data_IF_062294371808
#
_entry.id   IF_062294371808
#
_cell.length_a   1.000
_cell.length_b   1.000
_cell.length_c   1.000
_cell.angle_alpha   90.00
_cell.angle_beta   90.00
_cell.angle_gamma   90.00
#
_symmetry.space_group_name_H-M   'P 1'
#
loop_
_entity.id
_entity.type
_entity.pdbx_description
1 polymer ?
#
# COMPACT_ATOMS: atom_id res chain seq x y z
N UNK A 1 -4.96 22.72 -15.06
CA UNK A 1 -6.74 22.57 -15.28
C UNK A 1 -7.00 21.64 -16.48
N UNK A 2 -6.44 20.90 -16.96
CA UNK A 2 -6.82 19.97 -17.92
C UNK A 2 -6.67 18.63 -17.21
N UNK A 3 -5.57 18.46 -16.38
CA UNK A 3 -5.23 16.87 -16.07
C UNK A 3 -5.84 16.66 -14.52
N UNK A 4 -7.11 17.45 -13.88
CA UNK A 4 -7.69 17.11 -12.89
C UNK A 4 -7.32 18.19 -11.79
N UNK A 5 -6.26 17.20 -10.69
CA UNK A 5 -5.42 17.72 -9.40
C UNK A 5 -4.85 19.31 -10.13
N UNK A 6 -5.14 20.04 -10.00
CA UNK A 6 -4.72 21.91 -9.50
C UNK A 6 -4.03 22.17 -8.23
N UNK A 7 -4.40 21.66 -7.18
CA UNK A 7 -4.12 22.33 -6.09
C UNK A 7 -3.22 21.67 -5.12
N UNK A 8 -2.43 22.22 -4.24
CA UNK A 8 -1.90 21.16 -3.37
C UNK A 8 -3.20 20.42 -2.38
N UNK A 9 -4.18 21.18 -2.07
CA UNK A 9 -5.06 20.59 -1.30
C UNK A 9 -5.67 19.04 -1.92
N UNK A 10 -5.75 19.58 -3.18
CA UNK A 10 -6.28 17.99 -3.48
C UNK A 10 -5.18 17.08 -3.53
N UNK A 11 -3.98 16.74 -3.73
CA UNK A 11 -3.10 16.05 -2.92
C UNK A 11 -2.98 15.97 -1.53
N UNK A 12 -3.06 16.57 -0.82
CA UNK A 12 -3.61 16.19 1.02
C UNK A 12 -4.60 15.22 0.77
N UNK A 13 -5.71 15.43 0.60
CA UNK A 13 -7.03 15.09 0.45
C UNK A 13 -6.99 13.71 0.10
N UNK A 14 -6.12 13.49 -1.29
CA UNK A 14 -5.62 12.01 -1.77
C UNK A 14 -4.91 11.50 -0.51
N UNK A 15 -4.37 11.61 0.31
CA UNK A 15 -3.19 11.18 1.59
C UNK A 15 -2.18 11.08 0.73
N UNK A 16 -1.06 12.29 -0.05
CA UNK A 16 0.00 12.57 -0.25
C UNK A 16 0.67 13.44 1.29
N UNK A 17 2.15 12.79 0.99
CA UNK A 17 2.90 13.14 1.61
C UNK A 17 3.16 14.70 1.49
N UNK A 18 3.58 15.77 2.17
CA UNK A 18 3.97 17.36 1.80
C UNK A 18 5.65 16.90 1.03
N UNK A 19 6.39 15.87 1.98
CA UNK A 19 7.82 15.61 1.73
C UNK A 19 7.61 15.26 0.08
N UNK A 20 6.78 13.90 0.12
CA UNK A 20 6.69 13.23 -1.43
C UNK A 20 6.28 14.42 -2.63
N UNK A 21 5.41 15.64 -2.37
CA UNK A 21 5.17 16.10 -2.90
C UNK A 21 6.34 17.40 -3.83
N UNK A 22 7.08 17.86 -2.57
CA UNK A 22 8.07 18.95 -2.40
C UNK A 22 9.00 18.11 -3.46
N UNK A 23 9.65 17.11 -3.35
CA UNK A 23 10.32 16.59 -4.01
C UNK A 23 10.61 16.26 -5.11
N UNK A 24 9.10 15.99 -5.70
CA UNK A 24 8.46 15.65 -7.31
C UNK A 24 8.52 16.74 -7.87
N UNK A 25 7.95 17.75 -7.20
CA UNK A 25 7.58 19.24 -7.79
C UNK A 25 8.83 19.65 -8.23
N UNK A 26 9.90 19.67 -7.07
CA UNK A 26 11.50 20.29 -7.23
C UNK A 26 11.64 19.56 -8.79
N UNK A 27 11.92 18.01 -9.20
CA UNK A 27 12.45 17.59 -9.70
C UNK A 27 11.63 17.68 -11.51
N UNK A 28 10.51 18.29 -11.37
CA UNK A 28 9.84 18.46 -12.41
C UNK A 28 10.12 19.54 -13.44
N UNK A 29 10.90 20.41 -12.49
CA UNK A 29 11.69 21.77 -13.32
C UNK A 29 12.92 21.35 -13.01
N UNK A 30 13.84 20.82 -12.08
CA UNK A 30 15.34 20.87 -11.59
C UNK A 30 15.91 19.85 -11.67
N UNK A 31 17.30 19.18 -11.76
CA UNK A 31 18.10 18.15 -11.33
C UNK A 31 19.31 18.30 -10.81
N UNK A 32 19.03 17.18 -9.74
CA UNK A 32 20.30 17.48 -8.88
C UNK A 32 21.89 17.01 -9.13
N UNK A 33 21.91 16.75 -10.73
CA UNK A 33 22.93 16.11 -11.68
C UNK A 33 23.32 14.79 -11.36
N UNK A 34 22.67 14.36 -11.14
CA UNK A 34 22.76 12.82 -10.75
C UNK A 34 21.77 11.91 -10.65
N UNK A 35 21.13 10.80 -10.75
CA UNK A 35 20.03 10.08 -10.85
C UNK A 35 19.39 9.50 -9.63
N UNK A 36 19.75 10.36 -8.73
CA UNK A 36 18.42 10.37 -6.95
C UNK A 36 17.23 11.07 -7.41
N UNK A 37 16.26 9.88 -7.24
CA UNK A 37 14.92 10.50 -7.43
C UNK A 37 14.20 10.68 -6.18
N UNK A 38 14.72 10.25 -4.82
CA UNK A 38 14.04 10.24 -3.75
C UNK A 38 14.94 11.46 -2.56
N UNK A 39 14.52 12.98 -2.37
CA UNK A 39 16.03 13.36 -1.61
C UNK A 39 15.11 14.29 -0.36
N UNK A 40 15.89 14.42 0.81
CA UNK A 40 14.95 15.15 1.96
C UNK A 40 14.95 16.54 1.49
N UNK A 41 14.08 17.18 1.98
CA UNK A 41 14.15 18.44 2.02
C UNK A 41 15.51 19.21 1.62
N UNK A 42 16.05 19.11 2.77
CA UNK A 42 17.46 19.43 3.69
C UNK A 42 18.49 19.13 2.10
N UNK A 43 18.45 18.39 2.03
CA UNK A 43 19.44 17.71 0.73
C UNK A 43 18.79 18.43 -0.68
N UNK A 44 17.80 18.57 -1.07
CA UNK A 44 17.21 19.31 -2.37
C UNK A 44 17.87 21.13 -1.73
N UNK A 45 17.62 21.43 -0.83
CA UNK A 45 17.90 23.08 -0.42
C UNK A 45 19.52 23.13 -0.74
N UNK A 46 20.20 21.67 -0.19
CA UNK A 46 21.95 21.91 -0.24
C UNK A 46 22.36 21.87 -1.61
N UNK A 47 21.58 21.01 -2.92
CA UNK A 47 22.02 20.93 -3.54
C UNK A 47 21.74 21.75 -4.69
N UNK A 48 20.62 22.58 -4.98
CA UNK A 48 19.67 23.41 -5.64
C UNK A 48 20.54 24.63 -6.11
N UNK A 49 20.76 24.99 -7.37
CA UNK A 49 21.66 25.40 -7.88
C UNK A 49 20.43 26.26 -9.16
N UNK A 50 20.53 27.26 -9.62
CA UNK A 50 19.94 28.14 -10.29
C UNK A 50 20.01 27.66 -12.20
N UNK A 51 21.30 27.25 -12.24
CA UNK A 51 22.26 26.59 -13.75
C UNK A 51 21.52 25.03 -13.98
N UNK A 52 21.21 24.53 -12.46
CA UNK A 52 20.67 23.36 -13.24
C UNK A 52 18.56 23.44 -13.53
N UNK A 53 18.29 24.63 -13.49
CA UNK A 53 16.89 24.64 -13.32
C UNK A 53 16.14 24.47 -15.08
N UNK A 54 15.66 23.73 -15.52
CA UNK A 54 15.07 23.26 -16.54
C UNK A 54 13.74 24.09 -17.46
N UNK A 55 14.48 24.86 -18.41
CA UNK A 55 13.18 25.57 -19.33
C UNK A 55 12.02 24.82 -19.90
N UNK A 56 12.26 23.74 -19.82
CA UNK A 56 11.10 22.89 -20.59
C UNK A 56 9.64 22.99 -20.28
N UNK A 57 8.75 22.65 -20.81
CA UNK A 57 7.43 22.42 -20.38
C UNK A 57 7.41 21.50 -19.34
N UNK A 58 7.40 21.07 -18.08
CA UNK A 58 7.12 19.76 -17.28
C UNK A 58 5.90 19.59 -17.50
N UNK A 59 5.77 17.87 -17.58
CA UNK A 59 4.00 17.33 -17.62
C UNK A 59 4.26 16.75 -16.58
N UNK A 60 3.05 16.32 -15.41
CA UNK A 60 3.09 16.25 -14.30
C UNK A 60 2.71 14.28 -14.49
N UNK A 61 3.37 13.38 -14.36
CA UNK A 61 3.19 11.80 -13.92
C UNK A 61 3.11 11.54 -12.79
N UNK A 62 2.23 11.44 -12.57
CA UNK A 62 1.15 11.02 -11.45
C UNK A 62 1.51 9.53 -10.57
N UNK A 63 1.88 8.60 -11.50
CA UNK A 63 2.38 7.08 -11.29
C UNK A 63 3.80 7.60 -10.59
N UNK A 64 4.87 8.14 -11.22
CA UNK A 64 5.73 8.60 -10.50
C UNK A 64 5.45 9.46 -8.97
N UNK A 65 5.13 9.96 -9.42
CA UNK A 65 4.26 10.74 -8.03
C UNK A 65 4.02 10.05 -6.51
N UNK A 66 3.13 8.96 -7.46
CA UNK A 66 2.17 7.83 -6.32
C UNK A 66 3.50 6.98 -5.63
N UNK A 67 4.31 6.55 -6.64
CA UNK A 67 5.61 5.71 -6.40
C UNK A 67 6.78 6.78 -5.48
N UNK A 68 7.10 7.58 -5.57
CA UNK A 68 7.69 8.40 -4.81
C UNK A 68 7.05 8.27 -3.52
N UNK A 69 5.96 8.75 -3.56
CA UNK A 69 4.65 9.00 -2.23
C UNK A 69 4.76 7.61 -1.54
N UNK A 70 5.07 6.22 -2.13
CA UNK A 70 4.64 5.20 -1.64
C UNK A 70 6.79 4.89 -0.95
N UNK A 71 7.36 5.17 -1.57
CA UNK A 71 9.19 5.57 -1.21
C UNK A 71 9.12 6.14 0.37
N UNK A 72 8.34 7.25 0.58
CA UNK A 72 8.28 8.16 1.86
C UNK A 72 7.41 7.46 2.92
N UNK A 73 6.11 7.36 2.40
CA UNK A 73 5.11 6.37 3.11
C UNK A 73 5.90 5.14 4.05
N UNK A 74 6.69 4.31 3.23
CA UNK A 74 7.44 3.38 4.21
C UNK A 74 8.18 3.52 5.12
N UNK A 75 9.19 4.84 5.27
CA UNK A 75 10.03 5.69 6.24
C UNK A 75 9.28 6.73 7.15
N UNK A 76 7.94 7.50 6.92
CA UNK A 76 7.66 7.69 8.01
C UNK A 76 7.58 7.04 9.44
N UNK A 77 7.60 7.45 10.66
CA UNK A 77 7.34 6.76 11.57
C UNK A 77 6.15 6.31 12.02
N UNK A 78 5.87 5.31 12.66
CA UNK A 78 4.85 4.64 12.47
C UNK A 78 3.48 5.29 12.88
N UNK A 79 3.82 5.82 14.51
CA UNK A 79 2.61 6.53 14.97
C UNK A 79 2.35 7.43 13.68
N UNK A 80 2.65 8.56 13.48
CA UNK A 80 2.89 8.99 12.38
C UNK A 80 1.46 8.59 11.25
N UNK A 81 2.47 7.48 11.04
CA UNK A 81 1.55 6.65 9.73
C UNK A 81 0.01 6.33 10.08
N UNK A 82 0.11 5.80 11.37
CA UNK A 82 -1.03 5.34 11.85
C UNK A 82 -2.13 6.40 11.98
N UNK A 83 -1.53 7.52 12.36
CA UNK A 83 -2.49 9.09 12.77
C UNK A 83 -2.83 9.66 11.11
N UNK A 84 -2.27 9.74 10.05
CA UNK A 84 -2.99 9.56 8.95
C UNK A 84 -3.79 9.08 7.80
N UNK A 85 -3.97 7.15 8.42
CA UNK A 85 -4.07 6.34 8.24
C UNK A 85 -5.89 6.50 9.11
N UNK A 86 -5.82 6.73 10.25
CA UNK A 86 -7.00 7.37 10.75
C UNK A 86 -8.14 8.12 10.51
N UNK A 87 -7.07 9.72 10.34
CA UNK A 87 -7.26 10.70 9.48
C UNK A 87 -7.87 10.60 8.58
N UNK A 88 -7.47 9.16 7.24
CA UNK A 88 -8.27 9.43 5.66
C UNK A 88 -9.42 8.69 6.52
N UNK A 89 -9.64 7.45 7.21
CA UNK A 89 -10.73 6.52 7.81
C UNK A 89 -11.68 7.23 8.98
N UNK A 90 -11.70 8.90 8.77
CA UNK A 90 -12.65 9.57 10.03
C UNK A 90 -13.63 9.21 9.37
N UNK A 91 -14.04 8.75 8.41
CA UNK A 91 -15.69 8.48 8.23
C UNK A 91 -16.37 6.67 8.20
N UNK A 92 -15.25 6.06 8.01
CA UNK A 92 -15.69 4.87 7.71
C UNK A 92 -15.71 3.80 9.45
N UNK A 93 -16.75 3.74 9.61
CA UNK A 93 -17.58 2.92 11.05
C UNK A 93 -17.09 1.67 11.46
N UNK A 94 -16.17 1.14 10.42
CA UNK A 94 -15.43 -0.19 10.87
C UNK A 94 -14.21 0.50 11.09
N UNK A 95 -13.03 1.28 11.15
CA UNK A 95 -12.03 2.03 11.69
C UNK A 95 -12.56 2.37 12.70
N UNK A 96 -13.26 3.63 13.03
CA UNK A 96 -13.66 3.97 14.13
C UNK A 96 -14.11 3.07 15.41
N UNK A 97 -14.44 1.92 15.08
CA UNK A 97 -14.94 0.64 15.78
C UNK A 97 -13.78 -0.66 16.09
N UNK A 98 -12.89 -0.27 15.24
CA UNK A 98 -11.48 -1.03 15.30
C UNK A 98 -10.68 -1.38 16.38
N UNK A 99 -9.93 -2.03 16.87
CA UNK A 99 -9.44 -2.28 18.13
C UNK A 99 -7.84 -1.20 18.12
N UNK A 100 -7.64 -0.73 18.96
CA UNK A 100 -6.49 0.47 18.46
C UNK A 100 -4.81 -0.89 18.54
N UNK A 101 -4.99 -1.20 19.22
CA UNK A 101 -4.16 -2.21 18.87
C UNK A 101 -3.55 -3.27 17.59
N UNK A 102 -4.96 -3.69 17.28
CA UNK A 102 -4.85 -4.26 16.45
C UNK A 102 -4.89 -3.35 15.01
N UNK A 103 -5.25 -2.36 15.12
CA UNK A 103 -5.09 -1.45 13.66
C UNK A 103 -3.42 -0.99 13.78
N UNK A 104 -2.77 -0.73 14.94
CA UNK A 104 -1.30 -0.68 14.76
C UNK A 104 -0.52 -1.82 14.15
N UNK A 105 -1.15 -3.05 14.59
CA UNK A 105 -0.11 -4.18 14.07
C UNK A 105 -0.87 -4.64 12.76
N UNK A 106 -1.74 -4.19 12.13
CA UNK A 106 -2.15 -3.89 11.03
C UNK A 106 -1.40 -3.22 9.95
N UNK A 107 -0.99 -1.89 10.31
CA UNK A 107 -0.94 -0.76 9.63
C UNK A 107 0.63 -0.88 10.03
N UNK A 108 1.56 -1.35 11.00
CA UNK A 108 3.09 -2.08 10.69
C UNK A 108 3.12 -3.08 9.51
N UNK A 109 2.06 -3.98 9.37
CA UNK A 109 2.82 -4.70 8.19
C UNK A 109 1.98 -4.11 6.85
N UNK A 110 0.93 -3.05 6.79
CA UNK A 110 0.53 -2.39 5.65
C UNK A 110 1.44 -1.69 4.98
N UNK A 111 2.06 -0.68 6.25
CA UNK A 111 3.28 0.54 5.86
C UNK A 111 3.93 0.76 4.47
N UNK A 112 4.37 -0.39 4.53
CA UNK A 112 5.78 -0.84 2.55
C UNK A 112 4.94 -0.86 1.59
N UNK A 113 3.47 -0.82 2.11
CA UNK A 113 2.63 -1.45 0.69
C UNK A 113 1.67 -0.76 0.53
N UNK A 114 1.63 0.63 1.78
CA UNK A 114 0.62 1.74 0.97
C UNK A 114 1.58 2.78 1.06
N UNK A 115 0.93 3.22 -0.67
CA UNK A 115 1.25 4.43 -1.18
C UNK A 115 0.50 5.90 -0.74
N UNK A 116 -0.60 5.77 -0.09
CA UNK A 116 -1.61 6.96 0.23
C UNK A 116 -2.38 6.16 1.75
N UNK A 117 -2.36 7.40 2.20
CA UNK A 117 -3.19 7.01 3.19
C UNK A 117 -4.70 6.58 2.98
N UNK A 118 -5.11 7.07 2.41
CA UNK A 118 -6.61 6.36 1.61
C UNK A 118 -6.60 5.42 1.30
N UNK A 119 -5.82 5.08 0.74
CA UNK A 119 -5.28 3.16 0.75
C UNK A 119 -6.08 2.46 1.80
N UNK A 120 -5.36 2.83 3.08
CA UNK A 120 -5.79 1.99 4.18
C UNK A 120 -7.53 1.48 4.24
N UNK A 121 -8.35 2.23 3.32
CA UNK A 121 -9.64 1.84 3.24
C UNK A 121 -9.99 0.61 2.60
N UNK A 122 -8.84 -0.06 1.69
CA UNK A 122 -8.98 -1.26 1.38
C UNK A 122 -8.67 -2.52 2.44
N UNK A 123 -7.92 -2.01 3.66
CA UNK A 123 -7.98 -2.85 4.74
C UNK A 123 -9.52 -4.03 5.31
N UNK A 124 -10.32 -2.95 5.20
CA UNK A 124 -11.34 -3.25 5.63
C UNK A 124 -12.02 -4.68 6.26
N UNK A 125 -11.37 -5.53 4.70
CA UNK A 125 -11.21 -7.33 4.97
C UNK A 125 -10.58 -7.73 6.53
N UNK A 126 -9.87 -6.77 6.99
CA UNK A 126 -8.96 -7.21 7.90
C UNK A 126 -9.42 -7.23 9.53
N UNK A 127 -10.70 -6.76 9.34
CA UNK A 127 -11.42 -5.68 10.70
C UNK A 127 -12.85 -6.36 10.78
N UNK A 128 -13.31 -6.55 9.35
CA UNK A 128 -14.88 -6.84 9.55
C UNK A 128 -15.16 -8.01 7.97
N UNK A 129 -16.32 -8.97 8.32
CA UNK A 129 -16.64 -10.16 7.47
C UNK A 129 -17.03 -9.03 6.40
N UNK A 130 -16.54 -9.65 5.60
CA UNK A 130 -17.08 -9.20 3.89
C UNK A 130 -18.32 -9.67 3.63
N UNK A 131 -19.89 -9.21 3.54
CA UNK A 131 -20.93 -9.83 3.14
C UNK A 131 -21.15 -10.22 1.83
N UNK A 132 -20.12 -9.97 0.80
CA UNK A 132 -20.44 -10.01 -1.00
C UNK A 132 -18.41 -9.81 -1.34
N UNK A 133 -18.31 -10.83 -1.77
CA UNK A 133 -16.91 -10.64 -2.92
C UNK A 133 -17.42 -10.34 -4.28
N UNK A 134 -16.28 -9.35 -4.77
CA UNK A 134 -16.70 -9.52 -6.07
C UNK A 134 -16.58 -10.37 -6.80
N UNK A 135 -17.60 -10.29 -7.86
CA UNK A 135 -17.76 -11.50 -8.84
C UNK A 135 -16.97 -11.18 -9.60
N UNK A 136 -15.87 -10.90 -10.30
CA UNK A 136 -14.96 -10.97 -11.07
C UNK A 136 -13.72 -11.49 -10.13
N UNK A 137 -13.70 -11.41 -9.14
CA UNK A 137 -12.20 -12.18 -8.38
C UNK A 137 -12.79 -13.41 -7.68
N UNK A 138 -13.78 -13.74 -7.34
CA UNK A 138 -14.42 -15.10 -7.56
C UNK A 138 -14.01 -15.87 -8.39
N UNK A 139 -15.14 -15.25 -9.65
CA UNK A 139 -14.55 -16.64 -10.55
C UNK A 139 -12.91 -16.40 -11.17
N UNK A 140 -12.22 -15.52 -10.81
CA UNK A 140 -10.34 -15.46 -10.93
C UNK A 140 -9.80 -16.49 -10.46
N UNK A 141 -10.10 -16.02 -8.83
CA UNK A 141 -9.31 -16.98 -7.94
C UNK A 141 -10.23 -18.04 -7.11
N UNK A 142 -11.64 -17.63 -6.82
CA UNK A 142 -12.04 -19.29 -6.24
C UNK A 142 -12.48 -19.69 -6.50
N UNK A 143 -12.82 -19.67 -8.18
CA UNK A 143 -13.63 -20.87 -8.66
C UNK A 143 -13.20 -21.54 -9.53
N UNK A 144 -11.88 -21.47 -9.72
CA UNK A 144 -10.67 -22.27 -10.22
C UNK A 144 -10.96 -23.73 -9.84
N UNK A 145 -10.63 -25.10 -10.79
CA UNK A 145 -10.79 -26.16 -10.04
C UNK A 145 -9.90 -26.58 -9.20
N UNK A 146 -10.38 -26.98 -7.45
CA UNK A 146 -9.40 -27.54 -6.49
C UNK A 146 -9.55 -26.43 -5.86
N UNK A 147 -9.77 -25.19 -6.04
CA UNK A 147 -9.43 -24.42 -5.14
C UNK A 147 -10.11 -24.56 -3.46
N UNK A 148 -11.65 -24.67 -3.66
CA UNK A 148 -12.30 -24.88 -2.71
C UNK A 148 -11.82 -25.97 -2.13
N UNK A 149 -11.11 -27.52 -2.51
CA UNK A 149 -10.96 -28.07 -1.51
C UNK A 149 -9.70 -28.06 -1.10
N UNK A 150 -8.68 -26.84 -1.48
CA UNK A 150 -7.42 -26.88 -0.81
C UNK A 150 -7.93 -25.77 0.36
N UNK A 151 -8.42 -24.80 -0.05
CA UNK A 151 -9.14 -23.49 1.25
C UNK A 151 -9.95 -24.20 1.94
N UNK A 152 -10.82 -25.45 2.12
CA UNK A 152 -11.23 -26.42 3.05
C UNK A 152 -9.98 -27.31 3.60
N UNK A 153 -8.80 -27.82 3.25
CA UNK A 153 -8.06 -28.21 3.50
C UNK A 153 -6.70 -27.32 4.26
N UNK A 154 -6.76 -26.27 3.63
CA UNK A 154 -5.84 -25.21 4.48
C UNK A 154 -6.60 -25.01 6.08
N UNK A 155 -8.28 -24.84 5.87
CA UNK A 155 -8.50 -24.38 7.02
C UNK A 155 -8.70 -25.27 8.32
N UNK A 156 -8.51 -26.81 7.59
CA UNK A 156 -8.06 -27.78 8.56
C UNK A 156 -6.52 -28.15 9.23
N UNK A 157 -5.90 -27.70 8.39
CA UNK A 157 -4.55 -27.53 8.45
C UNK A 157 -4.23 -26.24 9.90
N UNK A 158 -5.05 -25.23 9.27
CA UNK A 158 -4.63 -23.76 10.70
C UNK A 158 -5.42 -24.11 11.54
N UNK A 159 -6.00 -25.03 12.27
CA UNK A 159 -6.86 -25.10 13.12
C UNK A 159 -6.63 -25.48 14.74
N UNK A 160 -5.13 -26.10 14.01
CA UNK A 160 -4.37 -26.96 15.36
C UNK A 160 -2.72 -26.23 15.62
N UNK A 161 -3.14 -24.58 14.77
CA UNK A 161 -1.32 -24.59 14.37
C UNK A 161 -1.18 -23.20 15.21
N UNK A 162 0.31 -23.29 15.66
CA UNK A 162 0.48 -21.73 16.41
C UNK A 162 0.70 -20.93 15.35
N UNK A 163 -0.28 -19.67 15.32
CA UNK A 163 0.25 -18.75 14.31
C UNK A 163 1.54 -17.91 14.01
N UNK A 164 2.16 -18.25 13.72
CA UNK A 164 3.56 -17.13 13.69
C UNK A 164 3.98 -17.99 11.65
N UNK A 165 4.68 -16.75 11.66
CA UNK A 165 5.17 -16.46 9.88
C UNK A 165 5.47 -18.19 9.61
N UNK A 166 6.51 -18.79 10.26
CA UNK A 166 7.21 -19.97 9.38
C UNK A 166 6.15 -21.26 9.89
N UNK A 167 5.38 -21.42 10.56
CA UNK A 167 3.61 -22.44 10.41
C UNK A 167 2.63 -22.18 9.54
N UNK A 168 2.93 -21.02 9.47
CA UNK A 168 1.36 -20.42 8.26
C UNK A 168 2.08 -20.92 6.79
N UNK A 169 3.37 -20.38 7.16
CA UNK A 169 3.81 -20.72 5.47
C UNK A 169 3.81 -22.04 5.27
N UNK A 170 4.60 -23.19 5.83
CA UNK A 170 4.90 -24.66 6.13
C UNK A 170 3.21 -25.03 6.03
N UNK A 171 2.28 -24.43 6.51
CA UNK A 171 0.76 -25.01 6.39
C UNK A 171 0.41 -24.74 5.17
N UNK A 172 0.52 -23.40 4.66
CA UNK A 172 -0.01 -23.57 3.25
C UNK A 172 1.21 -23.95 1.94
N UNK A 173 2.25 -24.46 2.16
CA UNK A 173 2.93 -24.96 1.17
C UNK A 173 2.67 -26.35 1.07
N UNK A 174 2.35 -26.97 2.40
CA UNK A 174 2.29 -28.60 2.46
C UNK A 174 1.07 -28.63 1.55
N UNK A 175 -0.58 -27.28 1.76
CA UNK A 175 -1.35 -27.95 1.09
C UNK A 175 -1.89 -27.42 -0.17
N UNK A 176 -0.60 -26.38 -0.55
CA UNK A 176 -0.65 -26.22 -2.06
C UNK A 176 0.25 -27.25 -3.02
N UNK A 177 0.87 -27.79 -2.25
CA UNK A 177 1.43 -29.12 -2.88
C UNK A 177 0.99 -30.33 -2.86
N UNK A 178 0.25 -30.50 -2.24
CA UNK A 178 -1.11 -31.59 -1.60
C UNK A 178 -1.99 -31.53 -3.09
N UNK A 179 -2.52 -30.12 -3.42
CA UNK A 179 -3.40 -29.93 -4.27
C UNK A 179 -2.94 -29.84 -5.19
N UNK A 180 -1.61 -30.03 -5.50
CA UNK A 180 -0.49 -29.80 -7.01
C UNK A 180 -1.07 -28.85 -7.49
N UNK A 181 -0.59 -27.46 -6.66
CA UNK A 181 -0.53 -26.29 -7.21
C UNK A 181 0.66 -25.56 -7.52
N UNK A 182 1.00 -25.08 -8.31
CA UNK A 182 2.16 -24.37 -8.50
C UNK A 182 2.27 -23.40 -7.08
N UNK A 183 3.84 -23.39 -6.78
CA UNK A 183 4.36 -22.31 -5.33
C UNK A 183 3.65 -20.76 -5.57
N UNK A 184 2.78 -20.23 -4.68
CA UNK A 184 2.02 -19.05 -4.71
C UNK A 184 0.89 -19.20 -5.44
N UNK A 185 0.77 -20.30 -5.77
CA UNK A 185 -1.19 -19.94 -6.78
C UNK A 185 -2.24 -19.86 -5.59
N UNK A 186 -1.94 -20.52 -4.66
CA UNK A 186 -2.91 -20.82 -3.74
C UNK A 186 -3.09 -19.59 -2.59
N UNK A 187 -1.62 -18.85 -2.80
CA UNK A 187 -1.83 -17.45 -2.02
C UNK A 187 -2.96 -16.07 -2.63
N UNK A 188 -3.39 -16.41 -3.99
CA UNK A 188 -4.33 -15.77 -4.70
C UNK A 188 -5.64 -15.62 -4.29
N UNK A 189 -5.87 -17.18 -3.46
CA UNK A 189 -7.28 -17.20 -3.27
C UNK A 189 -7.21 -17.33 -1.53
N UNK A 190 -6.62 -16.81 -0.79
CA UNK A 190 -6.25 -16.40 0.27
C UNK A 190 -6.49 -14.94 0.62
#
# INVERSE_FOLDING_TARGET
KRDGDAFVGDFRAKGYLPQALFNYLTLLGWSPGDDREKMSRDEIVDAFTLDRVQHASAQMDLRKLLNLNGQYMAEIPLDEFISGCREALAEADWAMQADAAYFAQVAELMQTRTKLFTDAASWQCLFVDIPEYEAKGCRKFLQKPGVKGALEALVGALADTTFTVDTLEAAIQAVTESAGFAPGKLNQAI
#
